data_IF_168295257181
#
_entry.id   IF_168295257181
#
_cell.length_a   1.000
_cell.length_b   1.000
_cell.length_c   1.000
_cell.angle_alpha   90.00
_cell.angle_beta   90.00
_cell.angle_gamma   90.00
#
_symmetry.space_group_name_H-M   'P 1'
#
loop_
_entity.id
_entity.type
_entity.pdbx_description
1 polymer ?
#
# COMPACT_ATOMS: atom_id res chain seq x y z
N UNK A 1 18.75 1.91 10.16
CA UNK A 1 17.55 2.45 10.72
C UNK A 1 16.37 2.51 9.53
N UNK A 2 15.15 1.65 9.66
CA UNK A 2 14.07 1.63 8.60
C UNK A 2 13.63 3.23 8.64
N UNK A 3 13.41 3.81 7.37
CA UNK A 3 12.51 5.29 7.42
C UNK A 3 11.48 5.01 6.63
N UNK A 4 10.64 6.19 6.60
CA UNK A 4 9.35 5.86 5.82
C UNK A 4 9.55 6.18 4.24
N UNK A 5 10.66 6.48 4.07
CA UNK A 5 10.80 6.34 2.47
C UNK A 5 10.82 4.78 1.74
N UNK A 6 11.45 4.29 2.69
CA UNK A 6 12.68 2.71 2.74
C UNK A 6 10.98 1.86 2.74
N UNK A 7 10.02 2.19 3.79
CA UNK A 7 8.80 1.78 3.77
C UNK A 7 7.83 1.83 2.70
N UNK A 8 7.47 3.20 2.36
CA UNK A 8 6.80 3.29 0.79
C UNK A 8 7.44 2.75 -0.20
N UNK A 9 9.13 2.90 -0.78
CA UNK A 9 9.24 2.15 -1.55
C UNK A 9 9.02 0.46 -1.77
N UNK A 10 9.04 -0.02 -0.36
CA UNK A 10 8.98 -1.56 -0.37
C UNK A 10 7.27 -1.76 -0.61
N UNK A 11 6.40 -1.21 -0.11
CA UNK A 11 5.13 -1.28 -0.82
C UNK A 11 5.06 -1.18 -1.96
N UNK A 12 5.46 -0.25 -2.55
CA UNK A 12 5.24 0.02 -4.19
C UNK A 12 5.92 -1.08 -5.09
N UNK A 13 6.87 -1.29 -4.60
CA UNK A 13 7.41 -2.91 -5.21
C UNK A 13 6.93 -3.96 -5.31
N UNK A 14 6.38 -4.13 -3.96
CA UNK A 14 5.65 -5.20 -3.10
C UNK A 14 4.21 -5.26 -4.02
N UNK A 15 3.32 -4.51 -4.13
CA UNK A 15 2.22 -4.29 -5.10
C UNK A 15 2.71 -4.43 -6.81
N UNK A 16 3.67 -3.84 -7.24
CA UNK A 16 4.05 -4.72 -8.21
C UNK A 16 4.17 -5.99 -8.62
N UNK A 17 5.35 -6.74 -7.17
CA UNK A 17 5.23 -8.05 -7.65
C UNK A 17 3.98 -9.03 -7.17
N UNK A 18 2.93 -8.11 -6.57
CA UNK A 18 1.79 -9.12 -5.85
C UNK A 18 0.55 -9.38 -7.27
N UNK A 19 0.74 -8.16 -7.84
CA UNK A 19 0.42 -7.82 -9.32
C UNK A 19 0.43 -9.06 -10.37
N UNK A 20 2.15 -9.00 -10.69
CA UNK A 20 2.55 -9.95 -11.48
C UNK A 20 2.46 -11.49 -11.10
N UNK A 21 2.00 -11.61 -10.34
CA UNK A 21 1.74 -13.20 -9.55
C UNK A 21 0.02 -13.69 -9.53
N UNK A 22 -0.56 -12.18 -9.54
CA UNK A 22 -1.89 -12.57 -9.55
C UNK A 22 -2.65 -12.81 -7.78
N UNK A 23 -1.91 -12.36 -7.17
CA UNK A 23 -1.83 -12.49 -5.61
C UNK A 23 -2.94 -11.22 -5.14
N UNK A 24 -3.99 -12.02 -5.46
CA UNK A 24 -5.51 -10.72 -4.39
C UNK A 24 -5.08 -10.61 -3.19
N UNK A 25 -4.83 -12.17 -2.42
CA UNK A 25 -4.53 -12.19 -0.76
C UNK A 25 -3.69 -11.13 -0.40
N UNK A 26 -2.33 -11.51 -0.91
CA UNK A 26 -1.40 -10.48 -0.74
C UNK A 26 -1.58 -8.56 -0.78
N UNK A 27 -2.38 -8.57 -1.69
CA UNK A 27 -2.86 -7.39 -2.23
C UNK A 27 -3.77 -7.04 -1.43
N UNK A 28 -5.03 -7.45 -0.84
CA UNK A 28 -5.67 -7.21 0.54
C UNK A 28 -4.84 -6.96 1.53
N UNK A 29 -3.74 -7.95 1.91
CA UNK A 29 -2.91 -7.86 3.00
C UNK A 29 -2.11 -6.30 2.99
N UNK A 30 -1.78 -5.70 1.76
CA UNK A 30 -0.84 -4.42 1.63
C UNK A 30 -2.09 -3.27 2.11
N UNK A 31 -3.35 -3.67 1.46
CA UNK A 31 -4.31 -2.39 1.68
C UNK A 31 -4.53 -2.03 3.19
N UNK A 32 -4.82 -3.50 4.21
CA UNK A 32 -4.84 -3.51 5.53
C UNK A 32 -3.56 -2.65 6.41
N UNK A 33 -2.07 -3.15 5.51
CA UNK A 33 -1.20 -2.39 6.42
C UNK A 33 -0.88 -1.29 5.78
N UNK A 34 -1.66 -0.51 5.01
CA UNK A 34 -1.07 0.78 4.43
C UNK A 34 -2.45 1.84 5.03
N UNK A 35 -3.47 1.20 5.07
CA UNK A 35 -4.24 1.27 6.07
C UNK A 35 -3.87 2.05 7.93
N UNK A 36 -3.73 0.97 8.47
CA UNK A 36 -2.50 1.21 9.62
C UNK A 36 -1.40 1.61 9.70
N UNK A 37 -0.93 2.36 8.57
CA UNK A 37 0.19 2.73 8.52
C UNK A 37 0.04 4.82 8.54
N UNK A 38 -1.37 4.46 7.78
CA UNK A 38 -1.75 6.15 6.82
C UNK A 38 -2.56 6.57 8.73
N UNK A 39 -2.85 5.81 9.62
CA UNK A 39 -3.57 6.27 10.92
C UNK A 39 -2.30 6.75 11.32
N UNK A 40 -1.32 5.63 11.56
CA UNK A 40 -0.22 6.23 12.31
C UNK A 40 0.44 7.53 12.06
N UNK A 41 0.87 7.92 10.77
CA UNK A 41 1.31 9.27 10.07
C UNK A 41 0.64 10.16 10.52
N UNK A 42 -1.13 9.90 10.33
CA UNK A 42 -2.31 11.08 10.83
C UNK A 42 -2.04 11.45 12.08
N UNK A 43 -1.70 10.25 13.22
CA UNK A 43 -1.62 10.65 14.88
C UNK A 43 -0.32 11.60 14.74
N UNK A 44 0.62 11.07 14.03
CA UNK A 44 1.89 11.87 13.94
C UNK A 44 1.71 13.55 13.67
N UNK A 45 0.91 13.87 12.87
CA UNK A 45 0.60 14.97 11.69
C UNK A 45 1.03 15.02 10.47
N UNK A 46 2.05 14.08 9.89
CA UNK A 46 2.35 13.49 9.23
C UNK A 46 1.72 13.27 7.67
N UNK A 47 1.15 14.80 7.62
CA UNK A 47 0.50 14.60 6.66
C UNK A 47 1.15 14.17 4.84
N UNK A 48 1.92 14.24 4.89
CA UNK A 48 2.76 14.04 3.24
C UNK A 48 2.73 12.64 3.62
N UNK A 49 3.51 12.13 4.69
CA UNK A 49 3.51 10.55 4.60
C UNK A 49 2.02 10.02 4.40
N UNK A 50 1.05 10.12 5.38
CA UNK A 50 -0.19 9.91 5.21
C UNK A 50 -0.81 9.93 3.26
N UNK A 51 -0.45 11.05 2.77
CA UNK A 51 -1.28 11.14 1.15
C UNK A 51 -0.33 10.34 0.66
N UNK A 52 0.95 9.86 1.01
CA UNK A 52 1.58 8.73 -0.10
C UNK A 52 1.12 7.46 0.21
N UNK A 53 0.94 7.07 1.47
CA UNK A 53 0.48 5.92 1.73
C UNK A 53 -1.05 5.76 0.95
N UNK A 54 -2.09 7.09 1.33
CA UNK A 54 -2.92 6.58 1.00
C UNK A 54 -2.96 6.39 -0.80
N UNK A 55 -2.31 6.87 -1.54
CA UNK A 55 -1.95 6.82 -3.20
C UNK A 55 -2.00 5.11 -3.32
N UNK A 56 -0.23 4.55 -2.27
CA UNK A 56 -0.51 3.09 -2.76
C UNK A 56 -1.53 2.49 -2.10
N UNK A 57 -2.39 2.53 -1.28
CA UNK A 57 -3.76 1.92 -0.80
C UNK A 57 -4.82 1.78 -2.00
N UNK A 58 -5.04 3.23 -2.70
CA UNK A 58 -5.83 2.79 -3.76
C UNK A 58 -5.42 2.40 -4.85
N UNK A 59 -3.88 2.19 -5.30
CA UNK A 59 -3.35 1.20 -6.41
C UNK A 59 -3.40 0.11 -5.68
N UNK A 60 -3.38 -0.70 -5.03
CA UNK A 60 -3.59 -1.50 -4.22
C UNK A 60 -4.73 -2.31 -4.55
N UNK A 61 -6.11 -1.48 -4.10
CA UNK A 61 -7.50 -1.72 -3.96
C UNK A 61 -7.64 -1.80 -5.67
N UNK A 62 -7.21 -0.67 -6.53
CA UNK A 62 -7.87 -0.92 -8.03
C UNK A 62 -6.95 -1.93 -8.52
N UNK A 63 -5.66 -2.42 -8.28
CA UNK A 63 -5.01 -3.75 -9.00
C UNK A 63 -5.48 -5.08 -8.54
N UNK A 64 -6.31 -5.06 -7.26
CA UNK A 64 -6.74 -6.16 -6.82
C UNK A 64 -8.65 -6.37 -7.39
N UNK A 65 -9.18 -5.32 -8.11
CA UNK A 65 -10.32 -5.30 -8.33
C UNK A 65 -10.09 -5.31 -9.40
N UNK A 66 -9.25 -5.32 -10.40
CA UNK A 66 -8.50 -5.55 -11.99
C UNK A 66 -8.45 -7.01 -11.90
N UNK A 67 -7.65 -7.72 -10.86
CA UNK A 67 -7.62 -9.13 -10.65
C UNK A 67 -8.90 -9.87 -10.63
N UNK A 68 -9.76 -9.41 -10.24
CA UNK A 68 -11.14 -9.94 -9.69
C UNK A 68 -11.70 -10.66 -11.00
N UNK A 69 -11.65 -9.28 -11.88
CA UNK A 69 -12.67 -9.30 -13.37
C UNK A 69 -11.76 -9.50 -14.41
N UNK A 70 -10.68 -10.56 -14.44
CA UNK A 70 -9.91 -11.70 -15.06
C UNK A 70 -10.21 -12.79 -14.26
#
# INVERSE_FOLDING_TARGET
MLTTDQIISFFEGRIAQLKLNGDREGMRRCQLALGVLIEAAEHHNDANTARRLRVLAARAANDREALEDD
#
